data_IF_111031913440
#
_entry.id   IF_111031913440
#
_cell.length_a   1.000
_cell.length_b   1.000
_cell.length_c   1.000
_cell.angle_alpha   90.00
_cell.angle_beta   90.00
_cell.angle_gamma   90.00
#
_symmetry.space_group_name_H-M   'P 1'
#
loop_
_entity.id
_entity.type
_entity.pdbx_description
1 polymer ?
#
# COMPACT_ATOMS: atom_id res chain seq x y z
N UNK A 1 16.73 -3.27 -22.13
CA UNK A 1 16.14 -1.92 -21.61
C UNK A 1 14.78 -2.14 -22.16
N UNK A 2 14.11 -2.65 -22.39
CA UNK A 2 12.63 -2.64 -23.42
C UNK A 2 11.63 -3.30 -22.08
N UNK A 3 12.02 -4.29 -21.81
CA UNK A 3 11.23 -5.03 -20.62
C UNK A 3 11.54 -4.43 -19.18
N UNK A 4 12.23 -3.21 -18.95
CA UNK A 4 11.87 -2.84 -17.15
C UNK A 4 11.40 -1.84 -17.49
N UNK A 5 10.57 -1.36 -18.97
CA UNK A 5 9.84 -0.04 -19.03
C UNK A 5 7.96 -0.26 -18.95
N UNK A 6 7.85 -1.33 -19.07
CA UNK A 6 6.18 -2.11 -19.06
C UNK A 6 5.52 -2.74 -17.44
N UNK A 7 6.53 -2.55 -16.48
CA UNK A 7 6.23 -2.77 -15.33
C UNK A 7 6.43 -2.07 -13.60
N UNK A 8 7.06 -0.72 -14.16
CA UNK A 8 7.58 0.37 -13.22
C UNK A 8 7.64 1.48 -13.30
N UNK A 9 6.23 2.03 -12.72
CA UNK A 9 6.38 3.33 -11.84
C UNK A 9 5.35 4.33 -12.03
N UNK A 10 3.86 4.00 -12.34
CA UNK A 10 3.21 4.71 -11.22
C UNK A 10 3.91 4.82 -9.78
N UNK A 11 4.59 6.48 -10.01
CA UNK A 11 5.47 6.40 -8.41
C UNK A 11 4.69 5.73 -7.85
N UNK A 12 4.77 4.59 -6.55
CA UNK A 12 4.39 4.51 -5.54
C UNK A 12 4.32 5.70 -4.72
N UNK A 13 3.10 6.01 -4.38
CA UNK A 13 2.70 7.54 -3.77
C UNK A 13 3.22 7.10 -2.26
N UNK A 14 4.55 7.54 -1.50
CA UNK A 14 5.29 7.19 -0.24
C UNK A 14 4.28 8.42 0.69
N UNK A 15 3.69 7.50 1.87
CA UNK A 15 2.91 8.60 2.38
C UNK A 15 3.44 7.81 4.14
N UNK A 16 3.16 8.73 5.32
CA UNK A 16 3.03 8.92 6.59
C UNK A 16 1.92 8.16 7.05
N UNK A 17 2.31 7.44 8.31
CA UNK A 17 0.60 7.35 9.23
C UNK A 17 -0.29 8.17 9.08
N UNK A 18 0.04 9.52 10.09
CA UNK A 18 -0.69 11.09 9.95
C UNK A 18 -1.52 11.27 8.86
N UNK A 19 -0.77 11.33 7.27
CA UNK A 19 -1.00 11.61 6.36
C UNK A 19 -2.64 10.59 5.71
N UNK A 20 -2.10 9.47 5.83
CA UNK A 20 -3.22 8.34 5.72
C UNK A 20 -4.18 8.24 6.59
N UNK A 21 -3.96 8.72 7.87
CA UNK A 21 -5.07 8.81 8.78
C UNK A 21 -6.10 10.05 8.49
N UNK A 22 -5.13 10.82 8.07
CA UNK A 22 -6.00 12.67 7.42
C UNK A 22 -7.04 12.13 6.07
N UNK A 23 -6.74 11.61 5.36
CA UNK A 23 -7.13 11.42 3.93
C UNK A 23 -8.47 10.47 4.16
N UNK A 24 -8.14 9.94 5.24
CA UNK A 24 -9.24 8.54 5.38
C UNK A 24 -10.11 9.15 6.20
N UNK A 25 -10.02 10.17 6.79
CA UNK A 25 -10.55 10.67 8.26
C UNK A 25 -10.63 9.48 9.10
N UNK A 26 -9.74 8.82 9.86
CA UNK A 26 -9.62 7.75 10.60
C UNK A 26 -8.65 8.03 11.83
N UNK A 27 -8.74 7.63 12.63
CA UNK A 27 -7.81 7.42 13.84
C UNK A 27 -5.85 7.02 13.54
N UNK A 28 -4.79 7.30 13.84
CA UNK A 28 -3.83 6.97 13.95
C UNK A 28 -3.39 5.65 13.87
N UNK A 29 -4.51 4.98 15.30
CA UNK A 29 -4.41 3.81 15.53
C UNK A 29 -5.21 2.87 14.83
N UNK A 30 -6.14 2.86 14.20
CA UNK A 30 -7.13 2.62 13.16
C UNK A 30 -6.16 2.18 11.69
N UNK A 31 -4.93 3.18 11.39
CA UNK A 31 -4.29 3.11 10.04
C UNK A 31 -3.38 1.86 10.57
N UNK A 32 -2.83 1.76 12.18
CA UNK A 32 -1.79 1.04 12.38
C UNK A 32 -2.57 -0.58 12.30
N UNK A 33 -3.64 -0.72 12.74
CA UNK A 33 -4.45 -1.93 13.06
C UNK A 33 -4.31 -2.74 11.39
N UNK A 34 -4.55 -1.94 11.06
CA UNK A 34 -5.40 -1.67 9.30
C UNK A 34 -4.03 -2.43 8.49
N UNK A 35 -3.16 -2.32 8.82
CA UNK A 35 -1.68 -2.05 8.11
C UNK A 35 -1.16 -3.66 7.93
N UNK A 36 -1.32 -4.35 9.35
CA UNK A 36 -1.25 -5.66 8.76
C UNK A 36 -2.36 -6.68 7.70
N UNK A 37 -3.56 -6.06 7.93
CA UNK A 37 -4.30 -7.12 6.83
C UNK A 37 -3.67 -5.94 5.24
N UNK A 38 -4.40 -4.85 5.15
CA UNK A 38 -3.81 -3.99 3.70
C UNK A 38 -1.79 -4.69 3.28
N UNK A 39 -0.85 -5.11 4.07
CA UNK A 39 0.24 -5.26 3.68
C UNK A 39 -0.27 -7.04 3.28
N UNK A 40 -0.62 -7.76 3.66
CA UNK A 40 -1.28 -9.20 3.61
C UNK A 40 -1.79 -9.23 2.04
N UNK A 41 -2.68 -8.26 1.76
CA UNK A 41 -3.46 -8.22 0.82
C UNK A 41 -3.41 -7.73 -0.29
N UNK A 42 -1.40 -6.89 0.05
CA UNK A 42 -0.80 -6.44 -1.43
C UNK A 42 -1.20 -5.03 -1.93
N UNK A 43 -1.69 -4.86 -1.08
CA UNK A 43 -2.16 -3.03 -1.46
C UNK A 43 -1.28 -2.13 -0.73
N UNK A 44 0.00 -2.20 -0.16
CA UNK A 44 0.51 -1.62 0.54
C UNK A 44 1.81 -2.57 0.92
N UNK A 45 2.91 -1.61 0.85
CA UNK A 45 4.60 -1.97 2.07
C UNK A 45 4.64 -0.79 2.10
N UNK A 46 5.34 -1.37 3.61
CA UNK A 46 5.67 -0.41 3.96
C UNK A 46 7.29 -0.37 5.07
N UNK A 47 7.83 0.35 5.40
CA UNK A 47 9.18 0.33 5.36
C UNK A 47 9.56 1.31 7.26
N UNK A 48 9.78 0.04 7.94
CA UNK A 48 10.35 1.19 9.00
C UNK A 48 11.97 1.63 9.50
N UNK A 49 11.82 3.00 8.96
CA UNK A 49 12.99 4.30 9.17
C UNK A 49 13.81 3.90 10.41
N UNK A 50 13.82 2.84 11.29
CA UNK A 50 14.42 3.01 12.77
C UNK A 50 13.36 3.97 13.72
N UNK A 51 13.99 3.93 15.18
CA UNK A 51 13.30 4.70 16.45
C UNK A 51 12.89 5.65 16.45
N UNK A 52 13.42 6.75 15.33
CA UNK A 52 13.67 8.22 15.45
C UNK A 52 12.83 8.95 13.91
N UNK A 53 12.56 8.09 12.77
CA UNK A 53 11.77 8.27 11.58
C UNK A 53 10.38 7.60 11.46
N UNK A 54 9.50 8.76 11.06
CA UNK A 54 7.92 8.14 10.57
C UNK A 54 7.94 6.76 9.86
N UNK A 55 7.39 6.08 10.05
CA UNK A 55 7.29 4.67 8.67
C UNK A 55 7.09 5.58 7.42
N UNK A 56 7.60 4.72 6.65
CA UNK A 56 7.16 5.17 4.93
C UNK A 56 6.21 3.79 4.70
N UNK A 57 4.83 4.30 3.63
CA UNK A 57 4.02 3.45 3.48
C UNK A 57 3.85 3.72 1.80
N UNK A 58 4.44 2.84 1.44
CA UNK A 58 4.35 2.91 -0.21
C UNK A 58 2.94 2.27 -0.57
N UNK A 59 1.70 3.04 -1.06
CA UNK A 59 0.75 2.69 -1.72
C UNK A 59 0.92 2.21 -2.82
N UNK A 60 0.75 1.08 -3.80
CA UNK A 60 1.08 0.17 -4.64
C UNK A 60 -0.46 0.00 -5.45
N UNK A 61 -0.35 0.80 -6.70
CA UNK A 61 -1.39 0.83 -7.50
C UNK A 61 -1.21 -0.74 -8.26
N UNK A 62 -2.55 -1.25 -7.75
CA UNK A 62 -2.49 -2.78 -9.03
C UNK A 62 -2.89 -2.53 -9.87
N UNK A 63 -2.11 -2.26 -11.02
CA UNK A 63 -2.36 -2.36 -12.96
C UNK A 63 -2.08 -4.20 -12.64
N UNK A 64 -2.96 -4.66 -12.57
CA UNK A 64 -3.47 -6.05 -12.93
C UNK A 64 -3.10 -7.26 -12.07
N UNK A 65 -3.08 -6.94 -10.60
CA UNK A 65 -2.66 -8.39 -9.34
C UNK A 65 -4.24 -8.49 -9.05
N UNK A 66 -4.97 -9.58 -8.64
CA UNK A 66 -5.70 -9.91 -8.45
C UNK A 66 -6.08 -9.76 -6.77
N UNK A 67 -7.29 -9.36 -6.32
CA UNK A 67 -7.61 -9.48 -5.05
C UNK A 67 -8.14 -10.36 -4.33
N UNK A 68 -7.41 -10.60 -2.99
CA UNK A 68 -7.82 -12.36 -2.39
C UNK A 68 -9.62 -12.68 -2.25
N UNK A 69 -10.28 -11.50 -2.72
CA UNK A 69 -11.76 -11.65 -3.06
C UNK A 69 -12.23 -11.10 -4.23
N UNK A 70 -11.53 -11.29 -5.29
CA UNK A 70 -11.51 -11.04 -6.38
C UNK A 70 -12.88 -12.91 -6.27
N UNK A 71 -13.82 -12.50 -6.54
CA UNK A 71 -14.59 -13.74 -6.97
C UNK A 71 -13.65 -13.69 -8.26
N UNK A 72 -13.30 -14.79 -8.94
CA UNK A 72 -13.39 -15.44 -10.67
C UNK A 72 -14.62 -15.41 -10.71
N UNK A 73 -15.67 -14.70 -11.49
CA UNK A 73 -16.63 -15.08 -12.40
C UNK A 73 -16.14 -16.10 -13.55
N UNK A 74 -17.30 -17.07 -13.03
CA UNK A 74 -16.32 -18.49 -13.96
C UNK A 74 -16.72 -17.93 -15.34
N UNK A 75 -15.43 -18.17 -16.54
CA UNK A 75 -16.19 -18.20 -17.68
C UNK A 75 -16.35 -19.48 -18.23
#
# INVERSE_FOLDING_TARGET
MYRANENWWNYPICLNVPEIAYAINSSISTVKKARGELTQKGFIRWVSQGANRPAQYYILSRTGSPYAGQRKEKE
#
